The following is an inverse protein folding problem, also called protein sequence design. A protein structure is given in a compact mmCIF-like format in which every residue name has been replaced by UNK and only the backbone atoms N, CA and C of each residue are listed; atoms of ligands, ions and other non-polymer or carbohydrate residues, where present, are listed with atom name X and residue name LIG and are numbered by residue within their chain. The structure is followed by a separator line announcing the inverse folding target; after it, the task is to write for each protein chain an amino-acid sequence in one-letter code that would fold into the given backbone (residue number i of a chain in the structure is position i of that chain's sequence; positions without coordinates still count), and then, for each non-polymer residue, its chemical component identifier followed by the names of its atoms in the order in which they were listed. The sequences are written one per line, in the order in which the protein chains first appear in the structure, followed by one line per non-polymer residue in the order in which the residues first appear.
data_IF_677731232973
#
_entry.id   IF_677731232973
#
_cell.length_a   1.000
_cell.length_b   1.000
_cell.length_c   1.000
_cell.angle_alpha   90.00
_cell.angle_beta   90.00
_cell.angle_gamma   90.00
#
_symmetry.space_group_name_H-M   'P 1'
#
loop_
_entity.id
_entity.type
_entity.pdbx_description
1 polymer ?
#
# COMPACT_ATOMS: atom_id res chain seq x y z
N UNK A 1 -17.01 5.12 -10.61
CA UNK A 1 -16.70 5.97 -9.39
C UNK A 1 -15.01 6.38 -8.90
N UNK A 2 -14.64 7.88 -9.47
CA UNK A 2 -13.68 8.63 -9.33
C UNK A 2 -12.81 8.45 -7.85
N UNK A 3 -13.78 8.29 -6.89
CA UNK A 3 -13.02 7.87 -5.35
C UNK A 3 -12.59 6.32 -5.24
N UNK A 4 -12.59 5.40 -6.09
CA UNK A 4 -12.52 4.35 -5.92
C UNK A 4 -10.75 4.05 -6.62
N UNK A 5 -10.95 4.47 -7.86
CA UNK A 5 -9.31 4.86 -8.62
C UNK A 5 -8.63 5.78 -7.95
N UNK A 6 -8.96 6.84 -7.21
CA UNK A 6 -7.91 7.24 -6.33
C UNK A 6 -7.24 6.68 -4.74
N UNK A 7 -8.28 5.52 -4.01
CA UNK A 7 -8.14 4.92 -3.34
C UNK A 7 -7.29 3.97 -3.63
N UNK A 8 -7.46 3.17 -5.39
CA UNK A 8 -6.31 2.09 -5.86
C UNK A 8 -4.91 2.87 -5.59
N UNK A 9 -4.90 4.40 -6.53
CA UNK A 9 -3.55 4.88 -6.90
C UNK A 9 -2.82 5.20 -5.83
N UNK A 10 -3.76 5.40 -4.47
CA UNK A 10 -3.08 6.13 -3.02
C UNK A 10 -2.27 4.78 -2.32
N UNK A 11 -3.07 3.65 -2.64
CA UNK A 11 -2.22 2.36 -1.95
C UNK A 11 -1.14 2.11 -2.54
N UNK A 12 -1.23 1.95 -4.29
CA UNK A 12 -0.04 1.99 -4.84
C UNK A 12 0.98 2.79 -4.56
N UNK A 13 0.84 3.71 -4.00
CA UNK A 13 2.07 4.60 -3.94
C UNK A 13 2.23 4.52 -2.43
N UNK A 14 1.26 4.40 -1.53
CA UNK A 14 1.58 4.08 -0.22
C UNK A 14 2.52 2.70 0.18
N UNK A 15 2.25 1.53 -0.95
CA UNK A 15 3.11 0.35 -0.95
C UNK A 15 4.28 1.03 -1.28
N UNK A 16 4.41 1.83 -2.69
CA UNK A 16 5.59 1.81 -3.15
C UNK A 16 7.20 2.66 -1.83
N UNK A 17 5.81 3.77 -1.63
CA UNK A 17 6.67 4.62 -1.04
C UNK A 17 7.30 3.88 0.40
N UNK A 18 6.38 3.21 1.04
CA UNK A 18 6.86 2.78 2.42
C UNK A 18 7.81 1.27 2.07
N UNK A 19 7.36 0.67 1.19
CA UNK A 19 8.16 -0.81 0.97
C UNK A 19 9.41 -0.04 0.65
N UNK A 20 9.59 0.70 -0.31
CA UNK A 20 11.07 1.34 -1.33
C UNK A 20 11.74 1.57 0.21
N UNK A 21 11.34 2.19 0.96
CA UNK A 21 11.97 2.62 2.09
C UNK A 21 12.48 1.73 2.58
N UNK A 22 11.39 0.88 3.37
CA UNK A 22 11.76 -0.60 4.10
C UNK A 22 12.91 -1.45 3.34
N UNK A 23 12.70 -1.79 2.38
CA UNK A 23 13.96 -2.57 1.61
C UNK A 23 14.91 -1.97 1.29
N UNK A 24 15.15 -0.69 1.23
CA UNK A 24 16.81 0.08 1.10
C UNK A 24 16.85 0.25 2.62
N UNK A 25 16.20 0.40 3.33
CA UNK A 25 17.00 0.49 4.53
C UNK A 25 17.11 -0.79 5.32
N UNK A 26 16.35 -1.80 5.35
CA UNK A 26 16.45 -3.37 5.47
C UNK A 26 17.76 -3.51 4.76
N UNK A 27 18.12 -3.55 4.08
CA UNK A 27 19.08 -4.28 3.07
C UNK A 27 20.45 -3.22 3.19
N UNK A 28 20.14 -1.80 3.55
CA UNK A 28 21.65 -1.09 3.55
C UNK A 28 21.76 -1.09 5.26
N UNK A 29 21.14 -0.66 5.68
CA UNK A 29 21.40 -0.45 7.22
C UNK A 29 21.37 -1.31 8.37
N UNK A 30 20.73 -2.58 7.46
CA UNK A 30 20.30 -3.69 8.78
C UNK A 30 19.23 -3.27 9.86
N UNK A 31 18.70 -1.95 9.53
CA UNK A 31 17.45 -1.05 10.48
C UNK A 31 16.87 -1.94 9.94
N UNK A 32 15.38 -2.85 11.07
CA UNK A 32 14.09 -2.98 10.52
C UNK A 32 13.09 -1.54 11.41
N UNK A 33 12.62 -0.95 10.32
CA UNK A 33 11.83 0.24 10.66
C UNK A 33 9.84 -1.02 10.41
N UNK A 34 9.94 -1.30 11.50
CA UNK A 34 8.22 -1.31 11.85
C UNK A 34 7.23 -0.60 11.46
N UNK A 35 7.75 0.72 11.79
CA UNK A 35 6.54 2.07 10.91
C UNK A 35 6.74 1.91 9.65
N UNK A 36 7.73 1.73 8.84
CA UNK A 36 7.48 1.44 7.34
C UNK A 36 6.82 -0.02 7.09
N UNK A 37 6.83 -0.58 7.66
CA UNK A 37 6.62 -2.12 7.79
C UNK A 37 4.79 -2.19 7.81
N UNK A 38 4.11 -1.38 9.09
CA UNK A 38 2.70 -1.31 9.18
C UNK A 38 2.06 -0.10 8.08
N UNK A 39 2.85 0.91 7.51
CA UNK A 39 2.42 1.54 6.14
C UNK A 39 2.47 0.79 5.18
N UNK A 40 3.22 -0.06 4.85
CA UNK A 40 3.00 -1.42 3.89
C UNK A 40 1.72 -1.98 3.91
N UNK A 41 1.86 -2.60 4.99
CA UNK A 41 0.16 -3.34 5.11
C UNK A 41 -0.83 -2.54 5.10
N UNK A 42 -0.86 -1.32 5.69
CA UNK A 42 -2.20 -0.42 5.62
C UNK A 42 -2.43 -0.13 4.25
N UNK A 43 -0.87 -0.12 3.36
CA UNK A 43 -1.33 -0.25 1.60
C UNK A 43 -1.57 -1.21 1.23
N UNK A 44 -1.58 -2.20 1.47
CA UNK A 44 -1.86 -3.59 1.02
C UNK A 44 -3.62 -3.57 0.92
N UNK A 45 -3.99 -3.71 2.46
CA UNK A 45 -5.27 -3.83 2.86
C UNK A 45 -6.19 -2.94 2.49
N UNK A 46 -5.76 -1.35 1.90
CA UNK A 46 -6.39 -0.49 1.26
C UNK A 46 -6.78 -0.96 -0.50
N UNK A 47 -5.25 -1.52 -0.75
CA UNK A 47 -5.68 -2.22 -2.29
C UNK A 47 -6.95 -3.22 -1.88
N UNK A 48 -6.68 -4.02 -1.40
CA UNK A 48 -7.38 -5.46 -1.31
C UNK A 48 -9.05 -4.71 -1.18
N UNK A 49 -9.48 -3.98 -0.51
CA UNK A 49 -10.96 -3.32 -0.02
C UNK A 49 -11.27 -2.09 -1.25
N UNK A 50 -10.28 -1.43 -1.32
CA UNK A 50 -10.44 -0.81 -3.11
C UNK A 50 -10.44 -1.54 -4.25
N UNK A 51 -10.41 -2.81 -4.30
CA UNK A 51 -10.23 -4.23 -5.21
C UNK A 51 -11.91 -4.75 -5.07
N UNK A 52 -11.77 -5.42 -4.28
CA UNK A 52 -13.06 -5.85 -3.51
C UNK A 52 -14.53 -4.65 -3.85
N UNK A 53 -13.95 -3.46 -3.45
CA UNK A 53 -15.04 -2.76 -3.88
C UNK A 53 -15.64 -2.58 -5.17
N UNK A 54 -14.33 -2.34 -5.76
CA UNK A 54 -14.62 -1.98 -7.60
C UNK A 54 -15.52 -3.45 -8.37
N UNK A 55 -14.99 -4.59 -7.57
CA UNK A 55 -15.10 -5.78 -8.15
C UNK A 55 -16.84 -5.75 -8.02
N UNK A 56 -17.57 -5.61 -6.72
CA UNK A 56 -19.26 -6.04 -6.27
C UNK A 56 -19.91 -4.23 -7.42
N UNK A 57 -19.62 -3.18 -7.62
CA UNK A 57 -20.27 -2.67 -8.19
C UNK A 57 -20.15 -2.47 -9.83
N UNK A 58 -19.04 -3.71 -10.30
CA UNK A 58 -18.81 -4.03 -11.73
C UNK A 58 -19.86 -5.32 -11.84
N UNK A 59 -20.11 -5.94 -10.58
CA UNK A 59 -21.19 -7.27 -11.32
C UNK A 59 -22.73 -6.77 -10.73
#
# INVERSE_FOLDING_TARGET
MKINQFLIRLSYMMIIIFGGVFTIRYFRMNELLLDQLIGVFIGAILLIVSLLWRRKYML
#
